data_IF_277494552826
#
_entry.id   IF_277494552826
#
_cell.length_a   1.000
_cell.length_b   1.000
_cell.length_c   1.000
_cell.angle_alpha   90.00
_cell.angle_beta   90.00
_cell.angle_gamma   90.00
#
_symmetry.space_group_name_H-M   'P 1'
#
loop_
_entity.id
_entity.type
_entity.pdbx_description
1 polymer ?
#
# COMPACT_ATOMS: atom_id res chain seq x y z
N UNK A 1 21.28 -5.66 19.14
CA UNK A 1 20.64 -6.16 20.19
C UNK A 1 19.56 -7.22 19.59
N UNK A 2 19.81 -8.27 19.79
CA UNK A 2 19.23 -9.51 19.78
C UNK A 2 17.71 -9.55 20.97
N UNK A 3 16.44 -8.81 19.79
CA UNK A 3 15.57 -9.23 20.51
C UNK A 3 14.33 -10.30 20.49
N UNK A 4 14.13 -10.82 21.34
CA UNK A 4 13.61 -12.14 21.03
C UNK A 4 12.18 -11.40 20.00
N UNK A 5 12.08 -12.63 18.93
CA UNK A 5 11.29 -12.37 17.81
C UNK A 5 9.90 -12.95 17.79
N UNK A 6 9.12 -12.55 18.54
CA UNK A 6 7.68 -13.26 18.48
C UNK A 6 7.06 -13.33 17.21
N UNK A 7 6.98 -14.24 16.16
CA UNK A 7 6.28 -13.39 15.20
C UNK A 7 5.07 -14.80 15.11
N UNK A 8 3.36 -13.60 15.26
CA UNK A 8 2.53 -14.40 15.00
C UNK A 8 2.20 -15.01 13.77
N UNK A 9 2.24 -15.70 12.70
CA UNK A 9 1.43 -15.93 11.66
C UNK A 9 0.16 -15.46 10.92
N UNK A 10 -0.88 -15.89 12.06
CA UNK A 10 -2.41 -15.05 12.30
C UNK A 10 -2.01 -13.38 12.11
N UNK A 11 -1.09 -13.20 12.87
CA UNK A 11 -1.46 -11.61 12.93
C UNK A 11 -0.68 -10.49 11.55
N UNK A 12 0.47 -11.26 11.40
CA UNK A 12 0.65 -11.05 9.99
C UNK A 12 0.09 -11.04 8.68
N UNK A 13 -0.70 -12.13 8.72
CA UNK A 13 -1.85 -12.31 7.78
C UNK A 13 -3.04 -11.17 7.93
N UNK A 14 -3.42 -11.51 8.63
CA UNK A 14 -4.55 -10.26 9.18
C UNK A 14 -3.75 -8.89 8.77
N UNK A 15 -2.87 -8.36 9.27
CA UNK A 15 -2.23 -7.21 8.62
C UNK A 15 -2.18 -6.79 7.16
N UNK A 16 -1.54 -7.96 6.27
CA UNK A 16 -1.30 -7.94 4.50
C UNK A 16 -2.81 -8.30 4.15
N UNK A 17 -4.10 -8.47 4.82
CA UNK A 17 -5.50 -8.29 4.22
C UNK A 17 -5.84 -7.06 4.96
N UNK A 18 -5.95 -6.60 5.70
CA UNK A 18 -5.91 -5.10 5.78
C UNK A 18 -5.03 -3.99 5.43
N UNK A 19 -4.00 -4.47 4.67
CA UNK A 19 -3.73 -2.98 4.04
C UNK A 19 -4.07 -2.85 2.74
N UNK A 20 -3.91 -4.35 2.27
CA UNK A 20 -5.31 -4.85 0.82
C UNK A 20 -6.49 -4.32 0.58
N UNK A 21 -7.54 -4.45 1.74
CA UNK A 21 -8.67 -3.62 1.81
C UNK A 21 -8.68 -2.20 2.17
N UNK A 22 -7.34 -1.20 2.69
CA UNK A 22 -7.48 -0.19 2.48
C UNK A 22 -6.51 0.54 1.15
N UNK A 23 -5.56 -0.48 0.72
CA UNK A 23 -6.11 0.01 -0.72
C UNK A 23 -7.02 0.12 -1.93
N UNK A 24 -8.02 -1.03 -1.64
CA UNK A 24 -9.11 -0.98 -1.97
C UNK A 24 -10.18 0.23 -1.55
N UNK A 25 -10.21 0.78 -0.57
CA UNK A 25 -11.22 1.32 -0.02
C UNK A 25 -10.30 2.81 -0.46
N UNK A 26 -9.04 3.01 -0.50
CA UNK A 26 -8.09 4.63 -1.25
C UNK A 26 -8.88 4.37 -2.40
N UNK A 27 -8.83 3.58 -3.49
CA UNK A 27 -8.92 2.99 -4.70
C UNK A 27 -10.76 3.70 -5.16
N UNK A 28 -11.57 3.43 -3.97
CA UNK A 28 -13.15 3.88 -3.96
C UNK A 28 -12.94 5.19 -4.08
N UNK A 29 -12.22 5.68 -2.80
CA UNK A 29 -12.39 7.20 -2.76
C UNK A 29 -11.83 8.02 -3.62
N UNK A 30 -10.76 7.70 -4.37
CA UNK A 30 -9.75 8.36 -5.42
C UNK A 30 -10.85 8.47 -6.98
N UNK A 31 -11.78 7.37 -6.78
CA UNK A 31 -12.13 7.15 -8.44
C UNK A 31 -13.84 8.00 -7.88
N UNK A 32 -14.47 8.36 -6.70
CA UNK A 32 -15.22 8.76 -6.59
C UNK A 32 -14.86 10.52 -6.42
N UNK A 33 -14.00 10.70 -5.81
CA UNK A 33 -13.37 12.25 -5.21
C UNK A 33 -12.82 13.07 -6.81
N UNK A 34 -11.96 12.38 -7.77
CA UNK A 34 -11.46 12.70 -8.68
C UNK A 34 -11.61 13.26 -9.94
N UNK A 35 -12.86 13.19 -10.78
CA UNK A 35 -13.62 14.30 -11.26
C UNK A 35 -14.13 15.62 -10.71
N UNK A 36 -14.10 15.69 -9.06
CA UNK A 36 -14.80 16.75 -8.84
C UNK A 36 -13.36 17.92 -8.45
N UNK A 37 -11.94 17.31 -8.46
CA UNK A 37 -11.13 17.98 -8.19
C UNK A 37 -10.49 18.64 -9.27
N UNK A 38 -10.85 18.56 -10.70
CA UNK A 38 -10.66 19.27 -11.63
C UNK A 38 -11.73 20.13 -11.83
N UNK A 39 -11.00 21.61 -12.68
CA UNK A 39 -11.73 22.72 -12.83
C UNK A 39 -11.52 23.28 -14.41
N UNK A 40 -12.89 24.02 -14.74
CA UNK A 40 -12.93 24.32 -15.82
C UNK A 40 -12.34 26.01 -15.64
N UNK A 41 -11.77 26.68 -16.70
CA UNK A 41 -11.34 28.16 -16.52
C UNK A 41 -12.97 29.00 -16.43
N UNK A 42 -12.54 29.94 -15.56
CA UNK A 42 -13.71 30.43 -15.24
C UNK A 42 -14.39 31.71 -16.00
N UNK A 43 -13.49 31.95 -16.82
CA UNK A 43 -13.54 32.88 -18.36
C UNK A 43 -12.01 32.60 -19.23
N UNK A 44 -12.34 33.75 -20.14
CA UNK A 44 -11.52 33.49 -21.20
C UNK A 44 -10.09 34.13 -21.27
N UNK A 45 -9.99 34.66 -19.95
CA UNK A 45 -9.00 35.74 -19.86
C UNK A 45 -7.82 35.10 -19.13
N UNK A 46 -6.46 35.45 -19.49
CA UNK A 46 -5.62 34.75 -19.23
C UNK A 46 -5.11 34.04 -17.87
N UNK A 47 -5.63 35.15 -17.15
CA UNK A 47 -5.62 34.72 -15.46
C UNK A 47 -6.77 33.49 -14.66
N UNK A 48 -7.50 33.42 -15.65
CA UNK A 48 -8.60 32.26 -15.82
C UNK A 48 -8.31 31.12 -16.02
N UNK A 49 -7.48 30.75 -17.16
CA UNK A 49 -7.06 30.04 -17.78
C UNK A 49 -5.79 29.70 -17.05
N UNK A 50 -4.92 30.46 -16.85
CA UNK A 50 -3.96 30.10 -15.44
C UNK A 50 -4.09 29.67 -14.23
N UNK A 51 -4.83 29.94 -13.55
CA UNK A 51 -5.44 29.76 -12.48
C UNK A 51 -6.26 28.31 -12.03
N UNK A 52 -7.37 28.07 -13.66
CA UNK A 52 -7.39 26.51 -13.97
C UNK A 52 -6.20 25.53 -14.25
N UNK A 53 -5.62 26.20 -15.10
CA UNK A 53 -4.28 25.18 -15.23
C UNK A 53 -3.33 24.66 -13.73
N UNK A 54 -3.14 25.67 -12.70
CA UNK A 54 -2.40 25.57 -11.62
C UNK A 54 -3.53 24.35 -11.05
N UNK A 55 -4.32 24.65 -10.95
CA UNK A 55 -5.70 23.91 -9.64
C UNK A 55 -5.36 22.58 -10.31
N UNK A 56 -5.79 22.09 -11.82
CA UNK A 56 -5.99 20.90 -12.46
C UNK A 56 -4.07 20.41 -12.08
N UNK A 57 -2.66 20.88 -12.28
CA UNK A 57 -1.71 20.79 -11.73
C UNK A 57 -2.03 19.82 -10.96
N UNK A 58 -2.30 20.47 -9.56
CA UNK A 58 -2.41 20.29 -8.02
C UNK A 58 -3.38 19.14 -8.40
N UNK A 59 -4.47 18.73 -9.02
CA UNK A 59 -5.12 17.44 -8.88
C UNK A 59 -4.56 16.30 -9.81
N UNK A 60 -3.71 16.42 -10.93
CA UNK A 60 -3.68 15.28 -11.41
C UNK A 60 -2.17 14.83 -10.77
N UNK A 61 -0.74 16.13 -9.98
CA UNK A 61 0.03 15.66 -8.77
C UNK A 61 -0.96 14.65 -7.69
N UNK A 62 -2.08 15.18 -6.98
CA UNK A 62 -2.45 14.65 -5.96
C UNK A 62 -3.26 12.68 -6.70
N UNK A 63 -3.81 12.87 -8.20
CA UNK A 63 -4.37 11.35 -8.76
C UNK A 63 -3.08 10.97 -8.61
N UNK A 64 -1.42 10.68 -8.95
CA UNK A 64 -0.69 10.66 -9.01
C UNK A 64 -0.10 9.60 -7.57
N UNK A 65 -0.52 10.39 -7.03
CA UNK A 65 0.15 10.30 -5.14
C UNK A 65 -0.71 9.51 -4.86
N UNK A 66 -2.06 9.48 -5.02
CA UNK A 66 -3.35 8.01 -4.90
C UNK A 66 -2.77 6.80 -5.35
N UNK A 67 -2.38 6.91 -7.12
CA UNK A 67 -2.35 5.59 -7.54
C UNK A 67 -0.99 5.35 -7.00
N UNK A 68 0.06 5.65 -6.71
CA UNK A 68 1.61 5.34 -5.39
C UNK A 68 0.92 4.77 -4.74
N UNK A 69 0.32 5.30 -3.94
CA UNK A 69 0.16 4.91 -2.21
C UNK A 69 -0.97 3.45 -2.75
N UNK A 70 -2.16 2.79 -3.32
CA UNK A 70 -2.58 2.06 -3.81
C UNK A 70 -1.53 0.96 -3.89
N UNK A 71 -0.49 1.36 -5.03
CA UNK A 71 0.30 0.24 -5.59
C UNK A 71 1.37 -0.18 -4.10
N UNK A 72 1.86 0.87 -3.54
CA UNK A 72 2.52 0.79 -2.31
C UNK A 72 1.81 0.00 -0.96
N UNK A 73 0.86 0.01 -0.86
CA UNK A 73 -0.26 -1.01 -0.02
C UNK A 73 -0.57 -2.57 -0.56
N UNK A 74 -0.88 -2.66 -1.89
CA UNK A 74 -0.89 -4.15 -2.17
C UNK A 74 0.50 -4.60 -2.38
N UNK A 75 1.68 -3.85 -2.50
CA UNK A 75 2.99 -4.32 -2.42
C UNK A 75 3.52 -4.57 -1.00
N UNK A 76 2.95 -3.71 -0.50
CA UNK A 76 3.60 -3.74 1.28
C UNK A 76 2.61 -5.09 1.73
N UNK A 77 1.68 -5.35 1.31
CA UNK A 77 0.61 -6.56 1.55
C UNK A 77 1.55 -7.81 1.19
N UNK A 78 2.16 -7.95 -0.27
CA UNK A 78 2.91 -9.25 -0.53
C UNK A 78 3.91 -9.35 -0.21
N UNK A 79 4.91 -8.22 0.13
CA UNK A 79 6.37 -8.42 1.14
C UNK A 79 6.20 -9.01 2.50
N UNK A 80 4.35 -8.74 3.03
CA UNK A 80 4.51 -9.36 4.30
C UNK A 80 3.85 -10.74 4.38
N UNK A 81 3.46 -11.12 3.49
CA UNK A 81 2.90 -12.77 2.93
C UNK A 81 4.43 -13.40 2.28
N UNK A 82 5.50 -12.91 1.57
CA UNK A 82 6.23 -13.24 1.23
C UNK A 82 7.44 -13.59 2.61
N UNK A 83 7.13 -12.46 3.46
CA UNK A 83 8.57 -12.77 4.62
C UNK A 83 7.87 -13.74 5.29
N UNK A 84 6.46 -13.75 5.78
CA UNK A 84 6.03 -15.17 6.94
C UNK A 84 6.18 -16.50 6.37
N UNK A 85 5.86 -16.87 4.73
CA UNK A 85 6.09 -17.85 4.40
C UNK A 85 7.69 -18.42 4.20
N UNK A 86 8.96 -17.12 4.13
CA UNK A 86 9.87 -17.61 4.40
C UNK A 86 10.16 -17.89 5.87
N UNK A 87 9.95 -17.32 6.70
CA UNK A 87 10.11 -17.32 7.76
C UNK A 87 9.47 -18.67 8.28
N UNK A 88 8.10 -19.07 8.18
CA UNK A 88 7.62 -20.46 8.49
C UNK A 88 8.94 -21.25 7.76
N UNK A 89 9.36 -21.78 6.55
CA UNK A 89 10.10 -22.67 5.95
C UNK A 89 11.61 -22.74 6.80
N UNK A 90 11.95 -21.70 7.22
CA UNK A 90 13.27 -21.53 8.13
C UNK A 90 12.85 -22.19 9.24
N UNK A 91 11.82 -21.67 9.83
CA UNK A 91 11.30 -22.71 11.04
C UNK A 91 11.15 -24.10 11.12
N UNK A 92 10.17 -24.41 9.84
CA UNK A 92 10.70 -25.96 10.00
C UNK A 92 11.94 -27.02 9.64
N UNK A 93 12.80 -26.11 8.71
CA UNK A 93 14.49 -26.50 8.73
C UNK A 93 15.02 -26.50 9.82
N UNK A 94 14.58 -25.32 10.63
CA UNK A 94 15.32 -26.16 12.29
C UNK A 94 15.20 -26.81 13.47
N UNK A 95 13.33 -26.71 13.13
CA UNK A 95 13.10 -27.95 13.40
C UNK A 95 13.10 -29.16 13.29
N UNK A 96 13.44 -29.68 12.06
CA UNK A 96 14.16 -30.92 11.19
C UNK A 96 15.55 -30.88 11.48
N UNK A 97 16.15 -30.17 11.68
CA UNK A 97 17.97 -29.84 12.15
C UNK A 97 17.68 -30.32 13.47
N UNK A 98 16.87 -29.62 14.48
CA UNK A 98 16.99 -30.31 15.63
C UNK A 98 16.40 -31.51 16.11
N UNK A 99 15.51 -31.62 15.35
CA UNK A 99 15.19 -33.48 15.73
C UNK A 99 16.01 -34.16 15.45
N UNK A 100 17.19 -33.99 13.96
CA UNK A 100 17.68 -35.17 13.98
C UNK A 100 19.14 -35.04 14.34
N UNK A 101 19.21 -34.02 15.46
CA UNK A 101 20.86 -34.35 16.85
C UNK A 101 19.93 -34.77 17.84
N UNK A 102 18.75 -34.69 18.28
CA UNK A 102 18.19 -35.30 19.16
C UNK A 102 18.20 -37.38 18.98
N UNK A 103 18.43 -37.70 17.78
CA UNK A 103 18.58 -39.32 17.82
C UNK A 103 19.86 -39.57 17.94
#
# INVERSE_FOLDING_TARGET
>A
MVGLLGVQPEVVLAASAELDLLAERLTAAAALSGPATHVVPAGAEEVSVAAATHLNEGALSHDRAAAQAILELHHAAAILRQQLASYIAEDAINAAGTAAIQF
#
